data_IF_127514931495
#
_entry.id   IF_127514931495
#
_cell.length_a   1.000
_cell.length_b   1.000
_cell.length_c   1.000
_cell.angle_alpha   90.00
_cell.angle_beta   90.00
_cell.angle_gamma   90.00
#
_symmetry.space_group_name_H-M   'P 1'
#
loop_
_entity.id
_entity.type
_entity.pdbx_description
1 polymer ?
#
# COMPACT_ATOMS: atom_id res chain seq x y z
N UNK A 1 22.82 5.00 -20.23
CA UNK A 1 23.22 4.97 -18.46
C UNK A 1 24.11 4.21 -18.44
N UNK A 2 24.80 4.31 -17.01
CA UNK A 2 26.37 3.80 -16.78
C UNK A 2 25.66 3.20 -14.94
N UNK A 3 26.06 1.55 -14.99
CA UNK A 3 25.74 0.69 -14.07
C UNK A 3 26.64 1.06 -13.05
N UNK A 4 25.59 1.62 -11.77
CA UNK A 4 26.44 1.89 -10.17
C UNK A 4 26.45 0.71 -9.62
N UNK A 5 25.24 -0.62 -9.58
CA UNK A 5 25.75 -1.32 -8.39
C UNK A 5 24.99 -2.45 -9.58
N UNK A 6 25.50 -3.94 -9.59
CA UNK A 6 24.44 -4.84 -10.18
C UNK A 6 24.37 -5.80 -9.02
N UNK A 7 22.66 -5.88 -8.69
CA UNK A 7 22.13 -6.27 -7.57
C UNK A 7 21.82 -7.74 -7.86
N UNK A 8 21.18 -8.16 -9.37
CA UNK A 8 21.41 -9.88 -9.52
C UNK A 8 21.49 -9.76 -11.53
N UNK A 9 20.95 -10.87 -11.76
CA UNK A 9 21.50 -10.84 -13.12
C UNK A 9 20.36 -9.88 -13.92
N UNK A 10 19.26 -9.46 -13.06
CA UNK A 10 18.25 -9.17 -14.05
C UNK A 10 18.16 -7.53 -13.76
N UNK A 11 18.50 -7.27 -12.58
CA UNK A 11 18.24 -6.09 -11.55
C UNK A 11 19.31 -5.20 -11.24
N UNK A 12 19.62 -3.92 -11.75
CA UNK A 12 20.83 -3.10 -11.73
C UNK A 12 21.01 -1.89 -10.86
N UNK A 13 21.59 -1.03 -10.32
CA UNK A 13 21.32 0.66 -9.83
C UNK A 13 22.17 1.30 -11.41
N UNK A 14 21.08 2.44 -11.11
CA UNK A 14 22.59 2.85 -12.68
C UNK A 14 22.22 4.42 -12.35
N UNK A 15 22.99 4.95 -13.06
CA UNK A 15 22.84 6.97 -13.33
C UNK A 15 21.66 7.63 -14.06
N UNK A 16 20.53 7.99 -13.92
CA UNK A 16 20.16 8.79 -14.71
C UNK A 16 20.77 9.96 -15.86
N UNK A 17 19.83 9.86 -16.82
CA UNK A 17 20.93 11.13 -17.62
C UNK A 17 20.57 13.13 -16.56
N UNK A 18 20.10 12.63 -15.35
CA UNK A 18 20.46 14.09 -14.40
C UNK A 18 21.07 13.63 -13.10
N UNK A 19 21.66 12.49 -13.18
CA UNK A 19 22.81 12.22 -12.41
C UNK A 19 22.18 11.43 -10.74
N UNK A 20 20.88 11.04 -11.35
CA UNK A 20 20.29 10.43 -10.37
C UNK A 20 20.17 9.29 -10.04
N UNK A 21 20.22 8.12 -8.75
CA UNK A 21 20.46 6.80 -8.92
C UNK A 21 19.18 6.39 -9.18
N UNK A 22 18.57 5.57 -10.22
CA UNK A 22 17.82 4.57 -10.14
C UNK A 22 18.11 2.92 -10.22
N UNK A 23 16.68 2.42 -10.35
CA UNK A 23 17.01 1.32 -10.08
C UNK A 23 16.37 1.01 -11.62
N UNK A 24 17.42 -0.07 -12.04
CA UNK A 24 16.34 -0.98 -13.74
C UNK A 24 16.33 -2.18 -13.76
N UNK A 25 14.95 -2.93 -13.99
CA UNK A 25 14.85 -4.06 -14.27
C UNK A 25 14.53 -4.55 -15.81
N UNK A 26 15.04 -5.59 -16.03
CA UNK A 26 15.00 -6.02 -17.46
C UNK A 26 16.17 -7.57 -17.47
N UNK A 27 15.41 -8.09 -18.28
CA UNK A 27 16.08 -9.96 -18.39
C UNK A 27 17.45 -9.63 -18.95
N UNK A 28 17.98 -10.24 -18.13
CA UNK A 28 19.78 -10.63 -17.84
C UNK A 28 20.72 -9.48 -18.41
N UNK A 29 20.00 -8.18 -17.79
CA UNK A 29 20.08 -6.50 -17.86
C UNK A 29 21.57 -6.44 -17.11
N UNK A 30 21.89 -7.51 -16.03
CA UNK A 30 23.06 -7.19 -15.12
C UNK A 30 23.96 -8.75 -15.11
N UNK A 31 23.66 -9.66 -16.40
CA UNK A 31 24.24 -10.62 -16.65
C UNK A 31 25.55 -10.46 -16.97
N UNK A 32 26.89 -10.85 -16.42
CA UNK A 32 28.03 -10.63 -16.87
C UNK A 32 28.56 -8.93 -16.95
N UNK A 33 27.59 -8.46 -16.06
CA UNK A 33 28.18 -6.78 -15.86
C UNK A 33 28.49 -6.34 -14.96
N UNK A 34 29.53 -5.66 -14.86
CA UNK A 34 30.06 -4.74 -14.07
C UNK A 34 29.92 -3.34 -12.94
N UNK A 35 30.29 -2.64 -12.15
CA UNK A 35 30.12 -1.75 -11.63
C UNK A 35 31.21 -0.93 -13.00
N UNK A 36 30.66 0.40 -13.46
CA UNK A 36 31.18 0.93 -14.74
C UNK A 36 30.51 0.65 -15.81
N UNK A 37 30.31 -0.56 -16.25
CA UNK A 37 29.98 -0.74 -17.35
C UNK A 37 28.36 -0.22 -17.85
N UNK A 38 28.67 0.01 -19.42
CA UNK A 38 27.02 0.80 -19.74
C UNK A 38 25.94 -0.40 -20.04
N UNK A 39 24.94 -0.12 -19.62
CA UNK A 39 23.48 -0.06 -20.08
C UNK A 39 22.74 -0.35 -21.40
N UNK A 40 22.71 -1.75 -21.59
CA UNK A 40 21.86 -2.35 -22.91
C UNK A 40 20.28 -1.71 -22.56
N UNK A 41 20.31 -0.40 -23.32
CA UNK A 41 18.92 0.01 -23.47
C UNK A 41 17.74 -0.50 -23.80
N UNK A 42 17.96 -1.34 -24.24
CA UNK A 42 17.09 -2.36 -25.43
C UNK A 42 16.32 -3.18 -24.50
N UNK A 43 17.14 -3.55 -23.50
CA UNK A 43 16.30 -4.85 -22.50
C UNK A 43 15.75 -4.20 -21.06
N UNK A 44 16.31 -3.17 -21.16
CA UNK A 44 15.09 -2.50 -20.21
C UNK A 44 13.43 -2.31 -19.95
N UNK A 45 13.06 -2.93 -19.40
CA UNK A 45 11.77 -3.39 -19.06
C UNK A 45 11.04 -2.09 -18.19
N UNK A 46 11.69 -2.07 -17.02
CA UNK A 46 10.92 -0.52 -15.95
C UNK A 46 12.30 -0.45 -15.55
N UNK A 47 12.29 1.27 -15.75
CA UNK A 47 12.64 2.12 -14.55
C UNK A 47 12.11 2.53 -13.07
N UNK A 48 12.79 2.24 -11.96
CA UNK A 48 12.53 3.01 -10.82
C UNK A 48 13.15 4.17 -10.43
N UNK A 49 12.68 5.46 -10.68
CA UNK A 49 12.99 6.58 -9.70
C UNK A 49 12.31 7.00 -8.72
N UNK A 50 12.85 6.59 -7.97
CA UNK A 50 12.51 6.91 -6.23
C UNK A 50 13.10 7.38 -5.15
N UNK A 51 13.06 8.53 -4.25
CA UNK A 51 13.38 9.11 -2.99
C UNK A 51 15.02 7.92 -2.71
N UNK A 52 16.16 7.92 -2.36
CA UNK A 52 16.90 7.08 -2.17
C UNK A 52 17.25 6.29 -1.18
N UNK A 53 16.17 6.39 0.02
CA UNK A 53 15.60 5.83 0.82
C UNK A 53 15.01 4.27 0.64
N UNK A 54 14.08 4.55 -0.33
CA UNK A 54 13.10 3.71 -1.07
C UNK A 54 14.19 2.95 -2.09
N UNK A 55 15.00 3.60 -2.72
CA UNK A 55 15.70 3.20 -3.87
C UNK A 55 16.51 1.59 -2.99
N UNK A 56 17.21 2.30 -1.78
CA UNK A 56 18.17 0.92 -1.27
C UNK A 56 17.19 -0.08 -0.80
N UNK A 57 15.93 0.16 -0.30
CA UNK A 57 14.83 -0.74 0.03
C UNK A 57 14.66 -1.88 -0.65
N UNK A 58 14.44 -1.28 -2.25
CA UNK A 58 14.09 -1.62 -3.39
C UNK A 58 14.79 -2.79 -3.41
N UNK A 59 16.34 -2.10 -3.93
CA UNK A 59 17.11 -3.37 -3.87
C UNK A 59 17.72 -4.74 -3.01
N UNK A 60 17.21 -4.15 -1.82
CA UNK A 60 17.16 -5.47 -1.01
C UNK A 60 16.06 -6.48 -1.12
N UNK A 61 14.95 -6.00 -1.75
CA UNK A 61 14.15 -6.83 -1.48
C UNK A 61 14.12 -7.40 -3.00
N UNK A 62 14.86 -6.79 -4.45
CA UNK A 62 14.89 -7.52 -5.82
C UNK A 62 15.76 -8.73 -5.59
N UNK A 63 16.92 -7.94 -4.21
CA UNK A 63 18.32 -9.44 -4.60
C UNK A 63 17.43 -10.45 -4.37
N UNK A 64 16.50 -11.07 -3.44
CA UNK A 64 16.53 -12.15 -2.63
C UNK A 64 15.14 -12.75 -3.74
N UNK A 65 13.88 -12.17 -4.12
CA UNK A 65 13.21 -12.17 -4.79
C UNK A 65 13.17 -13.10 -6.43
N UNK A 66 12.77 -14.14 -6.84
CA UNK A 66 12.68 -14.06 -8.53
C UNK A 66 12.06 -13.26 -8.88
N UNK A 67 12.85 -13.49 -10.09
CA UNK A 67 12.63 -12.26 -11.31
C UNK A 67 11.33 -11.96 -11.65
N UNK A 68 11.00 -13.28 -11.68
CA UNK A 68 9.31 -13.33 -12.54
C UNK A 68 8.35 -12.78 -11.51
N UNK A 69 8.51 -12.76 -10.01
CA UNK A 69 7.73 -12.38 -9.14
C UNK A 69 7.16 -10.74 -9.45
N UNK A 70 8.45 -10.39 -9.73
CA UNK A 70 9.10 -8.66 -9.93
C UNK A 70 8.23 -8.09 -11.01
N UNK A 71 8.44 -8.68 -12.24
CA UNK A 71 7.91 -8.80 -13.31
C UNK A 71 5.76 -9.04 -13.16
N UNK A 72 5.17 -9.52 -12.47
CA UNK A 72 4.02 -9.92 -12.02
C UNK A 72 3.40 -9.02 -11.43
N UNK A 73 4.32 -8.21 -10.38
CA UNK A 73 4.20 -7.14 -9.61
C UNK A 73 3.90 -6.16 -10.50
N UNK A 74 4.84 -6.13 -11.36
CA UNK A 74 4.80 -4.90 -12.24
C UNK A 74 3.21 -4.95 -13.31
N UNK A 75 2.78 -5.96 -13.54
CA UNK A 75 1.61 -6.56 -14.30
C UNK A 75 0.33 -6.04 -13.98
N UNK A 76 0.23 -6.29 -12.49
CA UNK A 76 -0.84 -6.39 -11.49
C UNK A 76 -0.98 -4.69 -11.49
N UNK A 77 0.57 -3.81 -11.08
CA UNK A 77 0.67 -2.11 -10.54
C UNK A 77 -0.18 -1.80 -12.12
N UNK A 78 0.10 -2.38 -13.50
CA UNK A 78 -0.43 -1.55 -14.69
C UNK A 78 -1.66 -1.88 -14.44
N UNK A 79 -2.33 -3.28 -14.42
CA UNK A 79 -3.38 -3.37 -14.75
C UNK A 79 -4.27 -2.35 -13.88
N UNK A 80 -4.14 -2.43 -12.80
CA UNK A 80 -4.58 -1.56 -11.42
C UNK A 80 -4.89 0.18 -11.81
N UNK A 81 -3.40 0.55 -12.29
CA UNK A 81 -3.72 1.64 -13.02
C UNK A 81 -4.09 2.16 -14.24
N UNK A 82 -4.57 0.62 -15.39
CA UNK A 82 -5.43 1.10 -16.91
C UNK A 82 -6.51 0.49 -16.50
N UNK A 83 -6.82 -0.62 -15.44
CA UNK A 83 -8.03 -0.84 -15.81
C UNK A 83 -9.42 -0.04 -14.61
N UNK A 84 -8.45 -0.05 -13.46
CA UNK A 84 -9.05 0.52 -12.32
C UNK A 84 -8.92 2.38 -12.42
N UNK A 85 -8.45 2.87 -13.20
CA UNK A 85 -7.35 4.36 -12.85
C UNK A 85 -7.99 4.71 -11.54
N UNK A 86 -6.56 4.00 -11.12
CA UNK A 86 -6.25 4.27 -10.03
C UNK A 86 -4.87 4.86 -9.82
N UNK A 87 -4.64 5.74 -9.06
CA UNK A 87 -3.50 6.80 -9.10
C UNK A 87 -2.73 5.83 -7.72
N UNK A 88 -1.43 5.45 -7.98
CA UNK A 88 -0.97 4.86 -6.85
C UNK A 88 0.65 5.54 -6.46
N UNK A 89 0.99 5.74 -5.65
CA UNK A 89 2.44 5.91 -4.97
C UNK A 89 3.38 4.87 -5.77
N UNK A 90 4.78 5.21 -5.74
CA UNK A 90 5.79 4.19 -6.12
C UNK A 90 6.12 3.30 -5.06
N UNK A 91 5.63 3.71 -4.01
CA UNK A 91 5.83 2.73 -2.88
C UNK A 91 5.49 1.22 -2.94
N UNK A 92 4.44 1.12 -3.84
CA UNK A 92 3.19 -0.22 -4.31
C UNK A 92 4.66 -1.07 -5.08
N UNK A 93 5.49 -0.50 -5.74
CA UNK A 93 6.11 -1.59 -6.07
C UNK A 93 7.09 -2.41 -5.39
N UNK A 94 7.21 -1.88 -4.26
CA UNK A 94 8.13 -2.73 -2.72
C UNK A 94 7.01 -3.32 -1.95
N UNK A 95 6.12 -2.84 -1.67
CA UNK A 95 5.49 -3.26 -0.89
C UNK A 95 4.50 -4.69 -1.18
N UNK A 96 4.13 -4.32 -2.38
CA UNK A 96 3.23 -5.60 -4.01
C UNK A 96 4.26 -6.66 -4.14
N UNK A 97 5.31 -6.46 -4.43
CA UNK A 97 6.62 -7.38 -4.70
C UNK A 97 6.81 -8.16 -3.54
N UNK A 98 7.17 -7.72 -2.43
CA UNK A 98 7.52 -8.19 -1.36
C UNK A 98 5.91 -9.10 -1.00
N UNK A 99 5.13 -8.53 -0.76
CA UNK A 99 3.56 -9.37 -0.24
C UNK A 99 3.42 -10.57 -1.38
N UNK A 100 3.39 -10.44 -2.76
CA UNK A 100 3.70 -11.61 -3.64
C UNK A 100 4.57 -12.27 -3.42
N UNK A 101 5.69 -12.16 -3.04
CA UNK A 101 6.89 -13.10 -2.83
C UNK A 101 6.59 -13.99 -1.28
N UNK A 102 6.00 -13.51 -0.26
CA UNK A 102 5.49 -14.12 0.85
C UNK A 102 4.05 -14.67 0.73
N UNK A 103 3.64 -13.88 0.13
CA UNK A 103 2.25 -14.88 -0.38
C UNK A 103 2.22 -16.54 -0.84
N UNK A 104 3.42 -16.06 -2.51
CA UNK A 104 3.98 -17.34 -2.83
C UNK A 104 4.52 -18.39 -2.10
N UNK A 105 5.07 -18.18 -1.10
CA UNK A 105 6.01 -18.72 -0.16
C UNK A 105 5.66 -19.80 0.43
N UNK A 106 4.37 -18.90 1.53
CA UNK A 106 3.44 -19.55 2.19
C UNK A 106 2.15 -20.64 1.64
N UNK A 107 1.91 -19.95 -0.09
CA UNK A 107 1.07 -21.27 -0.23
C UNK A 107 2.14 -22.43 -0.62
N UNK A 108 3.39 -21.94 -1.09
CA UNK A 108 4.17 -23.59 -1.29
C UNK A 108 5.11 -24.43 -0.10
N UNK A 109 4.27 -23.78 1.04
CA UNK A 109 4.58 -24.16 2.35
C UNK A 109 3.68 -24.52 2.89
N UNK A 110 2.32 -24.65 2.01
CA UNK A 110 0.64 -25.21 2.39
C UNK A 110 0.05 -23.96 3.66
N UNK A 111 0.64 -22.99 3.75
CA UNK A 111 0.29 -22.17 4.94
C UNK A 111 -1.11 -21.54 4.36
N UNK A 112 -1.73 -21.57 5.06
CA UNK A 112 -3.50 -20.45 4.40
C UNK A 112 -3.33 -19.49 5.51
N UNK A 113 -3.65 -18.01 5.28
CA UNK A 113 -3.94 -16.95 6.05
C UNK A 113 -4.80 -16.33 5.96
N UNK A 114 -5.88 -15.94 6.63
CA UNK A 114 -7.24 -15.73 6.63
C UNK A 114 -7.19 -14.52 7.15
N UNK A 115 -7.49 -13.81 6.18
CA UNK A 115 -7.80 -11.86 5.98
C UNK A 115 -8.90 -11.61 7.26
N UNK A 116 -8.55 -11.06 8.27
CA UNK A 116 -9.55 -10.64 9.41
C UNK A 116 -10.44 -9.70 9.00
N UNK A 117 -9.71 -8.90 7.64
CA UNK A 117 -10.69 -7.84 7.41
C UNK A 117 -11.19 -7.95 5.78
N UNK A 118 -11.68 -9.47 5.62
CA UNK A 118 -12.07 -9.85 4.35
C UNK A 118 -13.62 -9.06 3.95
N UNK A 119 -14.15 -9.38 5.06
CA UNK A 119 -16.00 -8.79 5.17
C UNK A 119 -15.40 -7.37 4.91
N UNK A 120 -14.73 -6.39 5.87
CA UNK A 120 -14.88 -5.15 5.62
C UNK A 120 -14.11 -4.40 4.20
N UNK A 121 -13.30 -5.52 3.19
CA UNK A 121 -12.72 -4.56 2.32
C UNK A 121 -13.91 -5.08 1.33
N UNK A 122 -14.39 -6.64 1.13
CA UNK A 122 -15.44 -6.92 0.28
C UNK A 122 -16.59 -5.65 0.47
N UNK A 123 -17.27 -4.99 1.70
CA UNK A 123 -17.77 -3.84 1.93
C UNK A 123 -17.64 -2.48 1.39
N UNK A 124 -16.92 -1.96 1.98
CA UNK A 124 -16.16 -0.71 1.98
C UNK A 124 -15.33 -0.38 0.75
N UNK A 125 -14.72 -1.37 0.20
CA UNK A 125 -13.48 -1.17 -0.84
C UNK A 125 -13.63 -1.65 -1.91
N UNK A 126 -14.70 -1.94 -2.09
CA UNK A 126 -15.12 -3.37 -3.50
C UNK A 126 -14.15 -3.01 -4.73
N UNK A 127 -13.99 -1.74 -4.87
CA UNK A 127 -13.02 -1.70 -6.31
C UNK A 127 -11.54 -1.61 -6.53
N UNK A 128 -11.14 -1.58 -4.96
CA UNK A 128 -9.95 -2.78 -4.41
C UNK A 128 -9.84 -3.90 -4.81
N UNK A 129 -10.67 -4.81 -4.13
CA UNK A 129 -11.05 -5.69 -4.23
C UNK A 129 -11.22 -6.62 -5.37
N UNK A 130 -11.77 -5.98 -6.31
CA UNK A 130 -12.30 -6.56 -7.23
C UNK A 130 -10.42 -6.41 -8.13
N UNK A 131 -9.63 -5.21 -7.85
CA UNK A 131 -8.56 -5.18 -8.36
C UNK A 131 -7.60 -6.56 -7.83
N UNK A 132 -7.93 -6.53 -6.52
CA UNK A 132 -6.88 -7.24 -5.96
C UNK A 132 -7.87 -9.08 -6.78
N UNK A 133 -8.88 -9.34 -6.73
CA UNK A 133 -9.12 -10.51 -7.60
C UNK A 133 -8.60 -10.65 -9.10
N UNK A 134 -8.45 -9.35 -9.43
CA UNK A 134 -7.77 -9.39 -11.12
C UNK A 134 -6.24 -9.79 -10.73
N UNK A 135 -5.52 -9.52 -9.41
CA UNK A 135 -3.98 -9.88 -9.52
C UNK A 135 -3.87 -11.43 -9.36
N UNK A 136 -5.09 -11.78 -8.46
CA UNK A 136 -5.06 -13.47 -8.45
C UNK A 136 -4.74 -14.12 -9.98
N UNK A 137 -5.92 -13.66 -11.10
CA UNK A 137 -6.27 -14.21 -12.16
C UNK A 137 -4.80 -13.75 -12.76
N UNK A 138 -3.68 -12.49 -12.58
CA UNK A 138 -2.71 -12.68 -13.41
C UNK A 138 -1.42 -13.56 -12.45
N UNK A 139 -1.60 -14.05 -11.15
CA UNK A 139 -0.74 -14.49 -10.50
C UNK A 139 -0.92 -16.16 -10.95
N UNK A 140 -2.21 -16.61 -11.27
CA UNK A 140 -2.54 -17.91 -11.76
C UNK A 140 -1.96 -18.16 -13.25
N UNK A 141 -2.47 -16.95 -14.07
CA UNK A 141 -2.51 -17.37 -15.21
C UNK A 141 -0.75 -17.25 -15.83
N UNK A 142 0.47 -16.39 -15.28
CA UNK A 142 1.45 -16.60 -15.09
C UNK A 142 2.62 -17.37 -14.30
N UNK A 143 2.36 -18.00 -12.87
CA UNK A 143 2.88 -18.63 -12.45
C UNK A 143 2.03 -20.00 -12.23
N UNK A 144 1.22 -20.18 -12.88
CA UNK A 144 0.39 -20.80 -12.14
C UNK A 144 -0.10 -21.49 -10.41
N UNK A 145 -0.24 -20.44 -9.94
CA UNK A 145 -0.26 -20.64 -8.71
C UNK A 145 -1.98 -20.10 -8.61
N UNK A 146 -2.82 -20.69 -7.76
CA UNK A 146 -4.25 -20.58 -7.45
C UNK A 146 -4.16 -20.36 -5.92
N UNK A 147 -4.11 -18.95 -5.60
CA UNK A 147 -4.10 -18.46 -3.91
C UNK A 147 -5.78 -18.04 -3.80
N UNK A 148 -5.85 -18.32 -2.69
CA UNK A 148 -6.97 -17.94 -1.71
C UNK A 148 -7.43 -16.56 -2.21
N UNK A 149 -9.03 -16.43 -1.97
CA UNK A 149 -9.98 -15.23 -2.01
C UNK A 149 -9.21 -14.06 -0.94
N UNK A 150 -8.56 -14.61 0.30
CA UNK A 150 -8.33 -13.85 1.35
C UNK A 150 -6.77 -12.85 0.96
N UNK A 151 -5.87 -13.52 -0.10
CA UNK A 151 -5.40 -13.01 -0.56
C UNK A 151 -5.14 -11.46 -1.91
N UNK A 152 -7.06 -12.00 -2.04
CA UNK A 152 -7.37 -10.47 -3.33
C UNK A 152 -7.38 -9.55 -2.04
N UNK A 153 -8.17 -10.01 -0.73
CA UNK A 153 -8.09 -8.95 0.45
C UNK A 153 -6.55 -8.31 0.75
N UNK A 154 -5.78 -8.91 0.94
CA UNK A 154 -4.59 -8.39 1.13
C UNK A 154 -4.46 -7.55 0.20
N UNK A 155 -4.31 -7.68 -0.97
CA UNK A 155 -3.67 -7.11 -2.38
C UNK A 155 -4.48 -5.76 -2.30
N UNK A 156 -5.66 -6.16 -2.03
CA UNK A 156 -6.51 -4.67 -2.10
C UNK A 156 -6.06 -4.00 -1.11
N UNK A 157 -5.84 -4.01 0.20
CA UNK A 157 -4.51 -3.19 1.14
C UNK A 157 -3.59 -2.29 0.63
N UNK A 158 -2.91 -3.46 -0.26
CA UNK A 158 -1.37 -2.71 -0.37
C UNK A 158 -2.22 -2.14 -1.71
N UNK A 159 -3.05 -1.83 -2.84
CA UNK A 159 -3.52 -0.95 -3.67
C UNK A 159 -3.88 0.13 -3.06
N UNK A 160 -4.77 -0.16 -2.07
CA UNK A 160 -5.33 1.41 -1.25
C UNK A 160 -4.60 2.05 -0.34
N UNK A 161 -3.52 1.08 0.38
CA UNK A 161 -2.87 2.34 0.80
C UNK A 161 -2.10 3.04 -0.08
N UNK A 162 -1.45 2.35 -0.88
CA UNK A 162 -0.65 3.58 -2.22
C UNK A 162 -1.28 4.42 -2.67
N UNK A 163 -2.77 4.29 -2.89
CA UNK A 163 -3.51 5.18 -3.43
C UNK A 163 -4.04 6.48 -2.16
N UNK A 164 -3.71 5.69 -1.39
CA UNK A 164 -3.48 7.32 0.48
C UNK A 164 -2.65 8.14 0.16
N UNK A 165 -1.33 7.20 -0.18
CA UNK A 165 0.02 7.99 -0.49
C UNK A 165 0.47 8.84 -2.03
N UNK A 166 -0.53 8.32 -2.61
CA UNK A 166 -0.34 9.13 -3.93
C UNK A 166 -1.07 10.72 -3.91
N UNK A 167 -1.95 10.16 -3.58
CA UNK A 167 -2.97 11.67 -2.91
C UNK A 167 -2.39 12.66 -1.71
N UNK A 168 -1.94 12.34 -0.78
CA UNK A 168 -1.59 12.73 -0.06
C UNK A 168 0.02 12.91 -0.05
N UNK A 169 0.82 12.86 -0.77
CA UNK A 169 2.49 13.48 -1.33
C UNK A 169 2.05 15.16 -1.15
N UNK A 170 1.38 15.31 -1.96
CA UNK A 170 0.90 16.75 -1.51
C UNK A 170 0.93 17.99 -0.82
N UNK A 171 0.46 17.69 -0.10
CA UNK A 171 -0.10 18.79 0.78
C UNK A 171 -0.52 18.49 2.38
N UNK A 172 -0.53 17.24 3.07
CA UNK A 172 -1.17 17.39 4.32
C UNK A 172 0.20 16.08 5.17
N UNK A 173 0.35 16.64 6.56
CA UNK A 173 0.69 15.60 7.08
C UNK A 173 0.33 14.69 7.66
N UNK A 174 -0.32 13.74 7.17
CA UNK A 174 -1.38 12.60 7.88
C UNK A 174 -0.54 11.88 8.95
N UNK A 175 0.53 11.46 8.64
CA UNK A 175 1.30 10.97 10.05
C UNK A 175 0.95 11.69 11.29
N UNK A 176 1.66 12.87 11.24
CA UNK A 176 1.18 13.52 12.35
C UNK A 176 -0.13 13.73 13.23
N UNK A 177 -0.92 13.78 11.79
CA UNK A 177 -2.61 13.78 12.41
C UNK A 177 -3.11 12.50 12.72
N UNK A 178 -2.36 11.15 11.63
CA UNK A 178 -2.83 9.97 12.27
C UNK A 178 -2.33 9.60 14.32
N UNK A 179 -0.67 10.36 14.11
CA UNK A 179 -0.25 10.39 15.66
C UNK A 179 -1.52 11.26 16.53
N UNK A 180 -1.81 12.11 16.58
CA UNK A 180 -2.47 12.91 17.06
C UNK A 180 -4.06 12.50 17.42
N UNK A 181 -4.43 11.39 16.29
CA UNK A 181 -5.76 10.95 16.57
C UNK A 181 -5.37 9.33 17.62
N UNK A 182 -4.68 8.76 17.51
CA UNK A 182 -4.07 7.68 18.17
C UNK A 182 -3.70 8.35 19.92
N UNK A 183 -3.19 9.26 20.10
CA UNK A 183 -2.74 9.44 21.46
C UNK A 183 -4.46 10.12 22.04
N UNK A 184 -5.61 10.97 21.21
CA UNK A 184 -6.78 11.31 21.47
C UNK A 184 -7.54 9.85 22.01
N UNK A 185 -7.60 8.63 21.22
CA UNK A 185 -7.80 7.50 21.64
C UNK A 185 -7.05 6.85 22.77
N UNK A 186 -5.98 6.86 22.97
CA UNK A 186 -5.27 5.81 24.05
C UNK A 186 -5.67 7.23 25.38
N UNK A 187 -5.41 8.56 25.56
CA UNK A 187 -6.33 9.51 26.02
C UNK A 187 -7.69 9.29 26.77
N UNK A 188 -8.61 8.73 25.56
CA UNK A 188 -10.14 8.53 26.28
C UNK A 188 -10.51 7.27 27.04
N UNK A 189 -9.77 6.64 26.37
CA UNK A 189 -9.76 4.90 26.95
C UNK A 189 -8.76 4.72 28.08
N UNK A 190 -8.26 5.43 28.38
CA UNK A 190 -7.05 5.10 29.54
C UNK A 190 -5.67 4.15 29.18
N UNK A 191 -5.60 4.10 28.44
CA UNK A 191 -4.68 2.60 28.04
C UNK A 191 -3.74 3.43 26.62
N UNK A 192 -2.61 2.36 26.40
CA UNK A 192 -1.91 2.36 25.45
C UNK A 192 -2.53 1.44 24.32
N UNK A 193 -2.23 1.91 22.83
CA UNK A 193 -2.98 0.68 22.08
C UNK A 193 -1.55 -0.17 22.04
N UNK A 194 -2.26 -1.51 21.81
CA UNK A 194 -1.07 -2.29 20.97
C UNK A 194 -0.68 -2.21 19.91
N UNK A 195 0.51 -1.73 19.32
CA UNK A 195 1.31 -1.31 17.70
C UNK A 195 1.47 -2.46 17.08
N UNK A 196 1.23 -3.78 17.90
CA UNK A 196 1.82 -5.37 17.33
C UNK A 196 0.93 -6.07 16.86
N UNK A 197 -0.45 -5.53 17.21
CA UNK A 197 -1.90 -6.01 17.44
C UNK A 197 -2.70 -5.74 15.74
N UNK A 198 -3.09 -6.83 15.45
CA UNK A 198 -4.18 -6.60 14.11
C UNK A 198 -5.12 -5.46 14.61
N UNK A 199 -5.76 -5.40 15.83
CA UNK A 199 -7.02 -4.42 15.87
C UNK A 199 -6.35 -3.05 15.89
N UNK A 200 -4.59 -2.78 15.78
CA UNK A 200 -4.17 -1.55 15.51
C UNK A 200 -3.84 -1.38 14.25
N UNK A 201 -3.53 -2.45 13.51
CA UNK A 201 -3.38 -1.93 11.96
C UNK A 201 -4.51 -1.43 11.32
N UNK A 202 -5.89 -2.55 11.47
CA UNK A 202 -7.06 -1.82 11.28
C UNK A 202 -7.64 -0.60 11.63
N UNK A 203 -7.23 -0.21 12.81
CA UNK A 203 -7.29 1.08 12.96
C UNK A 203 -7.01 2.37 12.37
N UNK A 204 -5.54 2.13 12.23
CA UNK A 204 -4.84 2.71 11.29
C UNK A 204 -4.91 3.05 10.05
N UNK A 205 -5.57 1.81 9.31
CA UNK A 205 -6.07 1.94 8.30
C UNK A 205 -7.10 2.80 7.75
N UNK A 206 -8.37 2.39 8.82
CA UNK A 206 -9.52 3.06 8.64
C UNK A 206 -9.64 4.30 8.86
N UNK A 207 -8.49 5.23 10.27
CA UNK A 207 -8.46 6.51 10.49
C UNK A 207 -7.44 7.08 9.42
N UNK A 208 -6.74 6.47 8.27
CA UNK A 208 -5.93 6.90 7.30
C UNK A 208 -7.12 7.45 5.69
N UNK A 209 -7.90 6.38 5.45
CA UNK A 209 -9.03 6.17 4.77
C UNK A 209 -9.85 7.86 5.20
N UNK A 210 -10.27 7.77 6.51
CA UNK A 210 -11.32 8.88 7.06
C UNK A 210 -10.95 9.98 6.71
N UNK A 211 -9.51 10.21 6.72
CA UNK A 211 -8.87 11.23 6.71
C UNK A 211 -8.21 11.44 5.32
N UNK A 212 -8.12 10.76 4.30
CA UNK A 212 -8.34 10.94 3.22
C UNK A 212 -9.32 11.89 2.37
N UNK A 213 -10.64 11.11 2.91
CA UNK A 213 -12.41 11.48 2.56
C UNK A 213 -12.29 12.93 3.20
N UNK A 214 -12.05 13.36 4.75
CA UNK A 214 -11.72 14.27 4.97
C UNK A 214 -11.32 15.45 4.55
N UNK A 215 -9.97 15.59 3.89
CA UNK A 215 -9.35 15.82 3.03
C UNK A 215 -9.92 16.26 1.59
N UNK A 216 -10.49 15.31 0.70
CA UNK A 216 -11.25 16.03 -0.38
C UNK A 216 -12.60 16.09 -0.55
N UNK A 217 -13.30 16.48 0.89
CA UNK A 217 -14.43 17.26 1.47
C UNK A 217 -15.22 16.09 0.87
N UNK A 218 -14.87 14.92 0.99
CA UNK A 218 -16.10 13.73 0.12
C UNK A 218 -16.90 13.48 1.48
N UNK A 219 -18.03 14.37 1.95
CA UNK A 219 -18.90 13.67 3.07
C UNK A 219 -19.55 12.66 2.61
N UNK A 220 -20.10 11.82 3.46
CA UNK A 220 -21.15 11.15 3.42
C UNK A 220 -22.51 11.59 3.69
N UNK A 221 -23.36 11.12 2.40
CA UNK A 221 -24.31 11.90 1.70
C UNK A 221 -25.38 11.91 3.34
N UNK A 222 -26.11 12.86 3.05
CA UNK A 222 -26.66 13.51 4.24
C UNK A 222 -28.49 12.54 4.40
N UNK A 223 -28.21 11.00 3.50
CA UNK A 223 -29.07 10.46 3.93
C UNK A 223 -28.24 9.29 4.92
N UNK A 224 -27.56 9.42 6.11
CA UNK A 224 -26.79 8.82 6.81
C UNK A 224 -27.01 9.02 8.07
N UNK A 225 -28.32 8.13 8.32
CA UNK A 225 -28.86 7.59 9.42
C UNK A 225 -28.57 8.10 11.19
N UNK A 226 -29.16 9.11 11.67
CA UNK A 226 -29.06 9.19 12.88
C UNK A 226 -29.49 8.34 13.82
N UNK A 227 -30.28 7.24 13.41
CA UNK A 227 -30.25 5.68 14.09
C UNK A 227 -28.99 5.23 14.94
N UNK A 228 -27.98 5.53 13.48
CA UNK A 228 -26.74 4.68 13.46
C UNK A 228 -26.07 5.48 14.57
N UNK A 229 -25.81 6.58 14.31
CA UNK A 229 -25.17 7.87 15.52
C UNK A 229 -25.82 7.96 16.74
N UNK A 230 -27.21 7.63 17.12
CA UNK A 230 -27.96 7.20 18.45
C UNK A 230 -27.56 6.20 18.56
N UNK A 231 -27.85 5.19 18.49
CA UNK A 231 -27.30 3.54 18.57
C UNK A 231 -25.37 3.28 19.31
N UNK A 232 -24.89 4.23 18.45
CA UNK A 232 -23.42 4.27 18.72
C UNK A 232 -23.56 5.55 20.66
N UNK A 233 -24.40 6.44 20.18
CA UNK A 233 -24.32 7.33 21.36
C UNK A 233 -24.92 6.40 22.95
N UNK A 234 -25.97 5.68 22.51
CA UNK A 234 -26.70 4.59 23.60
C UNK A 234 -25.97 3.70 24.01
N UNK A 235 -25.25 2.93 22.95
CA UNK A 235 -24.64 1.36 23.14
C UNK A 235 -23.18 1.59 24.04
N UNK A 236 -22.39 2.95 23.14
CA UNK A 236 -20.99 2.84 23.13
C UNK A 236 -20.43 4.51 23.57
N UNK A 237 -21.24 4.79 24.97
CA UNK A 237 -20.73 6.34 25.33
C UNK A 237 -19.52 6.93 25.10
N UNK A 238 -19.31 6.16 25.38
CA UNK A 238 -17.63 6.17 25.72
C UNK A 238 -16.49 6.42 24.07
N UNK A 239 -17.01 5.47 23.80
CA UNK A 239 -16.49 5.86 22.00
C UNK A 239 -17.48 6.64 21.09
N UNK A 240 -19.00 7.08 21.20
CA UNK A 240 -19.13 8.27 20.39
C UNK A 240 -18.25 9.63 21.44
N UNK A 241 -17.90 9.30 22.44
CA UNK A 241 -17.68 10.75 23.11
C UNK A 241 -15.72 11.13 22.31
N UNK A 242 -15.40 9.81 21.73
CA UNK A 242 -14.10 9.85 21.43
C UNK A 242 -14.08 10.26 20.07
N UNK A 243 -15.08 9.85 19.43
CA UNK A 243 -15.17 10.20 18.18
C UNK A 243 -15.34 11.97 18.38
N UNK A 244 -16.07 12.66 19.25
CA UNK A 244 -16.72 13.91 19.06
C UNK A 244 -15.04 14.57 19.25
N UNK A 245 -14.22 14.14 20.28
CA UNK A 245 -12.75 14.81 20.00
C UNK A 245 -12.09 14.87 19.15
N UNK A 246 -12.34 13.26 18.35
CA UNK A 246 -11.41 13.48 16.90
C UNK A 246 -12.02 14.71 15.89
N UNK A 247 -13.40 14.47 16.42
CA UNK A 247 -14.18 15.85 15.11
C UNK A 247 -13.47 17.25 15.33
N UNK A 248 -13.46 17.55 16.92
CA UNK A 248 -13.39 19.11 17.58
C UNK A 248 -11.97 19.06 17.18
N UNK A 249 -10.83 18.51 17.25
CA UNK A 249 -9.58 18.01 16.90
C UNK A 249 -9.31 19.02 15.36
N UNK A 250 -10.15 17.49 14.45
CA UNK A 250 -9.82 18.08 13.26
C UNK A 250 -10.42 19.22 12.73
N UNK A 251 -11.96 20.19 13.17
CA UNK A 251 -12.08 21.51 13.11
C UNK A 251 -11.46 22.50 13.83
N UNK A 252 -10.78 22.41 14.70
CA UNK A 252 -10.68 23.45 15.45
C UNK A 252 -9.05 23.35 15.02
N UNK A 253 -8.07 22.28 15.46
CA UNK A 253 -6.74 22.61 15.16
C UNK A 253 -6.12 22.30 13.46
N UNK A 254 -7.08 21.65 12.29
CA UNK A 254 -6.70 21.21 11.21
C UNK A 254 -7.58 22.16 10.10
N UNK A 255 -8.40 22.96 10.58
CA UNK A 255 -9.03 23.64 9.79
C UNK A 255 -10.20 22.36 8.55
N UNK A 256 -10.37 21.46 9.28
CA UNK A 256 -11.29 20.43 8.30
C UNK A 256 -12.44 20.49 8.51
N UNK A 257 -13.47 20.45 7.52
CA UNK A 257 -15.05 20.41 7.54
C UNK A 257 -15.16 19.06 7.77
N UNK A 258 -15.82 18.65 9.02
CA UNK A 258 -15.87 17.11 9.40
C UNK A 258 -16.87 17.43 10.21
#
# INVERSE_FOLDING_TARGET
MKILKVINNNVVSACDDKGKEIVVMGKGLGFGKKNGDILDESKIEKKFSMPDESVSRLEEILKDIPYEYAQVANRIIAMVKEKFDMKLSKIIYITLTDHLNFAITRFKKGIEVENALLWEIKRFYQKEFEAGKEALEIIKKELGIELSEDEAGFFAIHILNAQIDADMMQTINIPGITKDIVNIVGYTFGRELDRESLYYERFITHIKHFLARVVKNEAYGEDTNDRLAIMVKDEFPKSYRCALRIRDYLKVSKKYNV
#
